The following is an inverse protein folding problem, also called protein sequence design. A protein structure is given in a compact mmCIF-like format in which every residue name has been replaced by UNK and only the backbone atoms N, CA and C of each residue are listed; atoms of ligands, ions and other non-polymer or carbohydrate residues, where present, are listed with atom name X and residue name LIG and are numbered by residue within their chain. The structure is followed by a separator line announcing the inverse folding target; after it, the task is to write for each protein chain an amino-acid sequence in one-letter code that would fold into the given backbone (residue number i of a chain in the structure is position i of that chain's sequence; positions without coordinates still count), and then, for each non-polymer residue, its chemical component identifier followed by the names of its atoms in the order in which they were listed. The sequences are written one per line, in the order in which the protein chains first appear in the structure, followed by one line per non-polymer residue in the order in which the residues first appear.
data_IF_942623297398
#
_entry.id   IF_942623297398
#
_cell.length_a   1.000
_cell.length_b   1.000
_cell.length_c   1.000
_cell.angle_alpha   90.00
_cell.angle_beta   90.00
_cell.angle_gamma   90.00
#
_symmetry.space_group_name_H-M   'P 1'
#
loop_
_entity.id
_entity.type
_entity.pdbx_description
1 polymer ?
#
# COMPACT_ATOMS: atom_id res chain seq x y z
N UNK A 1 4.23 -29.34 -17.70
CA UNK A 1 4.22 -27.83 -18.44
C UNK A 1 4.48 -26.55 -17.46
N UNK A 2 5.16 -25.37 -17.54
CA UNK A 2 5.66 -24.31 -16.55
C UNK A 2 3.84 -23.17 -17.16
N UNK A 3 3.23 -23.05 -15.91
CA UNK A 3 2.58 -21.96 -16.28
C UNK A 3 2.25 -20.67 -14.86
N UNK A 4 2.16 -19.50 -16.28
CA UNK A 4 2.50 -18.35 -14.89
C UNK A 4 1.25 -18.48 -13.88
N UNK A 5 1.59 -18.04 -12.50
CA UNK A 5 0.66 -17.67 -11.51
C UNK A 5 1.47 -15.88 -11.04
N UNK A 6 -0.15 -15.28 -11.26
CA UNK A 6 -0.04 -13.94 -10.19
C UNK A 6 -0.58 -14.32 -9.00
N UNK A 7 -0.05 -13.83 -7.96
CA UNK A 7 -0.05 -13.88 -6.41
C UNK A 7 -0.19 -12.76 -5.95
N UNK A 8 -1.22 -12.71 -4.52
CA UNK A 8 -1.05 -11.46 -4.23
C UNK A 8 -1.76 -11.99 -2.88
N UNK A 9 -0.89 -12.21 -1.52
CA UNK A 9 -1.13 -12.10 -0.29
C UNK A 9 -1.62 -11.47 0.86
N UNK A 10 -2.53 -11.64 1.51
CA UNK A 10 -3.21 -10.91 2.24
C UNK A 10 -3.07 -11.21 3.36
N UNK A 11 -3.19 -10.45 4.59
CA UNK A 11 -3.55 -10.65 5.98
C UNK A 11 -4.70 -11.16 6.31
N UNK A 12 -5.11 -12.10 6.86
CA UNK A 12 -6.33 -12.79 6.98
C UNK A 12 -7.78 -12.32 7.21
N UNK A 13 -7.61 -11.24 8.25
CA UNK A 13 -8.29 -9.80 8.38
C UNK A 13 -8.75 -9.08 7.54
N UNK A 14 -8.02 -9.14 6.00
CA UNK A 14 -8.37 -8.50 5.03
C UNK A 14 -8.67 -9.70 4.01
N UNK A 15 -9.06 -10.78 3.91
CA UNK A 15 -10.11 -11.28 3.29
C UNK A 15 -11.06 -10.61 2.59
N UNK A 16 -11.75 -10.06 3.21
CA UNK A 16 -12.66 -9.37 2.17
C UNK A 16 -12.72 -8.25 1.42
N UNK A 17 -11.60 -7.89 1.23
CA UNK A 17 -10.95 -7.01 0.12
C UNK A 17 -10.41 -8.39 -1.14
N UNK A 18 -9.72 -9.41 -0.33
CA UNK A 18 -9.52 -9.97 -1.64
C UNK A 18 -10.61 -10.97 -2.24
N UNK A 19 -12.16 -11.42 -1.67
CA UNK A 19 -13.09 -11.81 -2.45
C UNK A 19 -13.22 -10.64 -2.96
N UNK A 20 -13.44 -9.10 -2.93
CA UNK A 20 -13.59 -8.31 -3.67
C UNK A 20 -13.07 -8.57 -4.67
N UNK A 21 -11.92 -8.67 -5.13
CA UNK A 21 -10.93 -8.17 -5.99
C UNK A 21 -11.28 -9.37 -7.01
N UNK A 22 -11.11 -10.57 -6.45
CA UNK A 22 -11.56 -11.80 -6.90
C UNK A 22 -13.13 -11.59 -7.47
N UNK A 23 -13.96 -11.03 -7.05
CA UNK A 23 -15.25 -10.80 -7.99
C UNK A 23 -15.02 -9.81 -9.16
N UNK A 24 -14.73 -8.71 -8.79
CA UNK A 24 -14.09 -7.25 -9.88
C UNK A 24 -13.79 -8.28 -11.06
N UNK A 25 -12.66 -8.85 -11.02
CA UNK A 25 -11.66 -9.99 -11.57
C UNK A 25 -12.31 -11.01 -12.31
N UNK A 26 -13.46 -11.48 -12.04
CA UNK A 26 -14.34 -12.26 -12.46
C UNK A 26 -13.49 -13.76 -12.59
N UNK A 27 -12.17 -14.41 -11.45
CA UNK A 27 -11.42 -14.99 -11.40
C UNK A 27 -9.96 -15.01 -10.58
N UNK A 28 -9.16 -15.89 -10.44
CA UNK A 28 -8.50 -16.45 -9.32
C UNK A 28 -9.00 -17.17 -8.30
N UNK A 29 -8.52 -18.24 -7.36
CA UNK A 29 -8.70 -18.91 -6.02
C UNK A 29 -8.25 -18.35 -4.91
N UNK A 30 -8.55 -18.47 -3.55
CA UNK A 30 -8.60 -18.48 -2.56
C UNK A 30 -7.84 -19.28 -1.39
N UNK A 31 -6.59 -19.35 -1.40
CA UNK A 31 -5.79 -20.20 -0.74
C UNK A 31 -5.68 -19.97 0.86
N UNK A 32 -6.29 -21.14 1.89
CA UNK A 32 -5.61 -20.79 3.04
C UNK A 32 -4.12 -21.52 3.67
N UNK A 33 -3.56 -20.96 3.98
CA UNK A 33 -2.37 -22.00 4.29
C UNK A 33 -2.49 -22.21 5.84
N UNK A 34 -2.11 -23.40 5.86
CA UNK A 34 -2.28 -23.97 7.25
C UNK A 34 -1.71 -23.29 8.50
N UNK A 35 -1.62 -23.10 9.54
CA UNK A 35 -1.69 -22.35 10.98
C UNK A 35 -1.16 -21.14 10.64
N UNK A 36 -1.86 -20.38 9.12
CA UNK A 36 -1.32 -19.17 8.90
C UNK A 36 -2.34 -18.08 9.36
N UNK A 37 -1.95 -16.79 9.75
CA UNK A 37 -2.45 -15.52 9.26
C UNK A 37 -2.61 -14.89 8.38
N UNK A 38 -2.72 -15.58 7.05
CA UNK A 38 -2.61 -14.99 5.73
C UNK A 38 -3.48 -15.81 4.56
N UNK A 39 -3.94 -14.97 3.68
CA UNK A 39 -4.38 -15.88 2.43
C UNK A 39 -3.69 -15.67 1.36
N UNK A 40 -3.55 -16.44 0.16
CA UNK A 40 -3.40 -15.76 -1.44
C UNK A 40 -4.32 -16.35 -2.07
N UNK A 41 -4.48 -14.97 -2.80
CA UNK A 41 -5.71 -14.80 -3.82
C UNK A 41 -4.42 -15.05 -4.85
N UNK A 42 -4.57 -16.54 -5.73
CA UNK A 42 -3.88 -16.76 -7.04
C UNK A 42 -4.34 -16.70 -8.01
N UNK A 43 -3.85 -16.51 -9.33
CA UNK A 43 -4.54 -16.57 -10.74
C UNK A 43 -3.59 -16.69 -11.56
N UNK A 44 -4.29 -18.24 -11.68
CA UNK A 44 -2.95 -19.39 -12.45
C UNK A 44 -3.49 -20.13 -13.63
N UNK A 45 -4.77 -19.49 -13.89
CA UNK A 45 -5.73 -20.07 -15.46
C UNK A 45 -4.97 -18.96 -16.08
N UNK A 46 -4.98 -19.14 -17.50
CA UNK A 46 -4.26 -18.67 -19.12
C UNK A 46 -5.31 -17.36 -18.97
N UNK A 47 -6.64 -17.64 -18.55
CA UNK A 47 -7.54 -16.73 -18.84
C UNK A 47 -7.52 -15.24 -18.40
N UNK A 48 -6.87 -15.08 -16.85
CA UNK A 48 -7.23 -14.75 -15.77
C UNK A 48 -5.45 -13.88 -15.52
N UNK A 49 -4.57 -14.73 -16.00
CA UNK A 49 -3.14 -14.52 -15.94
C UNK A 49 -3.20 -13.58 -17.20
N UNK A 50 -3.81 -13.61 -18.04
CA UNK A 50 -3.39 -12.37 -19.57
C UNK A 50 -4.48 -11.39 -19.05
N UNK A 51 -5.73 -11.61 -18.27
CA UNK A 51 -6.21 -10.46 -18.39
C UNK A 51 -5.58 -9.52 -17.50
N UNK A 52 -5.07 -10.07 -16.25
CA UNK A 52 -4.15 -9.32 -15.26
C UNK A 52 -2.69 -8.58 -16.23
N UNK A 53 -2.73 -9.05 -17.33
CA UNK A 53 -1.01 -8.59 -18.65
C UNK A 53 -1.25 -7.61 -18.85
N UNK A 54 -3.11 -7.80 -19.22
CA UNK A 54 -3.94 -6.46 -20.04
C UNK A 54 -4.24 -4.97 -19.16
N UNK A 55 -4.51 -5.78 -17.75
CA UNK A 55 -4.86 -4.39 -17.02
C UNK A 55 -3.74 -3.91 -16.51
N UNK A 56 -2.69 -4.19 -15.86
CA UNK A 56 -1.34 -3.56 -15.37
C UNK A 56 -0.46 -3.02 -16.46
N UNK A 57 -0.58 -3.31 -18.03
CA UNK A 57 0.33 -2.75 -19.12
C UNK A 57 -0.08 -1.55 -19.26
N UNK A 58 1.27 -0.54 -18.32
CA UNK A 58 1.36 0.73 -18.92
C UNK A 58 0.77 1.55 -18.00
N UNK A 59 0.31 0.81 -16.27
CA UNK A 59 -0.07 1.46 -15.52
C UNK A 59 1.01 1.02 -14.32
N UNK A 60 2.40 0.30 -14.06
CA UNK A 60 3.16 0.02 -13.86
C UNK A 60 3.98 0.91 -12.86
N UNK A 61 4.25 1.29 -11.72
CA UNK A 61 5.45 2.77 -11.58
C UNK A 61 6.97 2.08 -10.71
N UNK A 62 7.05 0.74 -10.56
CA UNK A 62 8.18 0.36 -10.06
C UNK A 62 9.13 -0.93 -10.68
N UNK A 63 10.21 -1.13 -10.54
CA UNK A 63 11.43 -2.44 -10.82
C UNK A 63 10.15 -3.18 -11.27
N UNK A 64 9.32 -3.56 -10.52
CA UNK A 64 8.53 -4.82 -10.53
C UNK A 64 7.55 -4.63 -12.17
N UNK A 65 7.95 -3.81 -13.36
CA UNK A 65 7.45 -3.62 -14.22
C UNK A 65 7.36 -5.47 -15.46
N UNK A 66 9.24 -5.35 -14.62
CA UNK A 66 10.24 -6.16 -15.49
C UNK A 66 9.53 -7.50 -14.79
N UNK A 67 8.72 -8.09 -14.32
CA UNK A 67 7.75 -9.37 -14.32
C UNK A 67 6.37 -9.51 -14.66
N UNK A 68 5.72 -7.88 -15.09
CA UNK A 68 4.82 -8.06 -15.92
C UNK A 68 5.21 -8.14 -17.03
N UNK A 69 6.99 -7.94 -17.70
CA UNK A 69 7.59 -7.97 -19.66
C UNK A 69 7.20 -9.32 -19.40
N UNK A 70 7.96 -10.47 -18.42
CA UNK A 70 8.10 -11.26 -18.78
C UNK A 70 6.73 -12.18 -18.98
N UNK A 71 5.86 -11.57 -18.02
CA UNK A 71 4.60 -12.34 -18.33
C UNK A 71 3.85 -12.20 -19.70
N UNK A 72 4.26 -11.11 -20.34
CA UNK A 72 3.79 -10.61 -21.75
C UNK A 72 5.00 -11.66 -22.14
N UNK A 73 5.70 -11.67 -22.50
CA UNK A 73 6.23 -12.37 -23.39
C UNK A 73 6.24 -13.93 -23.25
N UNK A 74 6.04 -14.27 -21.95
CA UNK A 74 5.40 -15.63 -21.86
C UNK A 74 3.93 -15.83 -23.03
N UNK A 75 3.42 -14.96 -22.85
CA UNK A 75 1.71 -15.22 -23.80
C UNK A 75 2.07 -14.78 -25.40
N UNK A 76 3.11 -13.88 -25.33
CA UNK A 76 3.68 -13.96 -27.08
C UNK A 76 4.47 -14.85 -27.68
N UNK A 77 4.83 -15.52 -26.92
CA UNK A 77 5.52 -16.59 -27.36
C UNK A 77 4.68 -18.25 -27.26
N UNK A 78 3.77 -18.23 -26.57
CA UNK A 78 2.89 -19.39 -26.42
C UNK A 78 1.53 -19.12 -27.92
N UNK A 79 1.00 -17.85 -27.09
CA UNK A 79 -0.27 -17.84 -28.17
C UNK A 79 0.06 -17.45 -29.54
N UNK A 80 -0.48 -18.06 -30.45
CA UNK A 80 0.20 -18.03 -32.38
C UNK A 80 -0.69 -16.82 -32.78
N UNK A 81 -1.78 -16.01 -31.45
CA UNK A 81 -2.57 -14.88 -31.78
C UNK A 81 -1.79 -13.49 -32.06
N UNK A 82 -2.33 -12.62 -33.62
CA UNK A 82 -1.68 -11.42 -34.18
C UNK A 82 -2.98 -10.57 -33.55
N UNK A 83 -2.91 -9.34 -33.23
CA UNK A 83 -1.22 -8.32 -32.96
C UNK A 83 -0.65 -9.28 -31.81
N UNK A 84 0.51 -9.63 -31.55
CA UNK A 84 0.95 -9.43 -30.09
C UNK A 84 1.11 -8.29 -29.08
N UNK A 85 0.94 -8.68 -28.07
CA UNK A 85 0.95 -7.14 -26.92
C UNK A 85 2.24 -6.32 -26.51
N UNK A 86 1.83 -5.24 -27.15
CA UNK A 86 2.97 -5.14 -27.14
C UNK A 86 3.66 -4.30 -25.04
N UNK A 87 4.79 -4.51 -24.98
CA UNK A 87 5.07 -3.83 -23.69
C UNK A 87 5.15 -2.60 -23.62
N UNK A 88 4.45 -1.68 -22.79
CA UNK A 88 4.32 -0.62 -22.58
C UNK A 88 5.16 -0.42 -20.98
N UNK A 89 5.71 1.18 -21.51
CA UNK A 89 6.50 1.40 -20.36
C UNK A 89 5.72 2.04 -18.65
N UNK A 90 6.68 1.92 -18.17
CA UNK A 90 6.18 2.42 -16.36
C UNK A 90 5.07 4.29 -16.67
N UNK A 91 4.43 4.15 -16.21
CA UNK A 91 3.25 5.16 -15.90
C UNK A 91 3.89 6.39 -15.23
N UNK A 92 4.33 7.22 -15.81
CA UNK A 92 4.39 8.51 -15.42
C UNK A 92 3.59 9.53 -15.09
N UNK A 93 2.13 9.87 -14.92
CA UNK A 93 1.31 10.29 -14.61
C UNK A 93 1.41 10.71 -13.50
N UNK A 94 0.74 12.26 -13.20
CA UNK A 94 1.08 12.88 -11.96
C UNK A 94 0.38 11.98 -11.05
N UNK A 95 0.89 11.59 -9.83
CA UNK A 95 0.58 11.27 -8.15
C UNK A 95 -0.83 11.01 -7.69
N UNK A 96 -1.07 12.04 -8.13
CA UNK A 96 -2.64 12.74 -7.53
C UNK A 96 -4.19 12.51 -8.24
N UNK A 97 -3.36 12.44 -9.55
CA UNK A 97 -4.65 11.72 -10.92
C UNK A 97 -4.83 10.53 -10.57
N UNK A 98 -4.64 9.21 -9.91
CA UNK A 98 -5.09 8.44 -9.99
C UNK A 98 -5.36 7.22 -8.70
N UNK A 99 -5.47 6.10 -8.31
CA UNK A 99 -5.55 5.59 -7.54
C UNK A 99 -4.10 4.62 -7.17
N UNK A 100 -3.05 4.67 -7.69
CA UNK A 100 -2.25 3.72 -7.50
C UNK A 100 -1.37 4.33 -6.20
N UNK A 101 -1.35 5.54 -5.88
CA UNK A 101 -0.79 5.47 -4.53
C UNK A 101 -1.91 5.05 -3.62
N UNK A 102 -2.68 4.80 -3.70
CA UNK A 102 -3.91 4.44 -2.67
C UNK A 102 -3.69 3.05 -2.34
N UNK A 103 -3.67 2.04 -4.06
CA UNK A 103 -2.88 0.82 -3.89
C UNK A 103 -1.81 0.35 -3.24
N UNK A 104 -0.80 1.57 -3.54
CA UNK A 104 0.68 1.25 -2.88
C UNK A 104 0.70 1.23 -1.52
N UNK A 105 0.01 2.54 -0.67
CA UNK A 105 -0.45 2.53 0.79
C UNK A 105 -0.87 1.23 1.34
N UNK A 106 -1.96 0.78 0.10
CA UNK A 106 -2.49 -0.52 0.78
C UNK A 106 -1.21 -1.49 0.98
N UNK A 107 -0.34 -1.83 -0.01
CA UNK A 107 0.56 -2.62 0.24
C UNK A 107 1.32 -2.37 1.61
N UNK A 108 1.95 -1.33 1.68
CA UNK A 108 2.94 -1.00 2.12
C UNK A 108 3.23 0.39 2.95
N UNK A 109 2.14 1.14 3.04
CA UNK A 109 1.67 2.03 3.87
C UNK A 109 1.20 1.85 5.56
N UNK A 110 1.56 2.86 6.24
CA UNK A 110 1.26 2.52 7.80
C UNK A 110 0.78 3.82 8.33
N UNK A 111 0.04 4.20 8.83
CA UNK A 111 -1.09 4.97 9.71
C UNK A 111 -0.17 5.08 10.97
N UNK A 112 0.74 5.62 11.46
CA UNK A 112 1.13 5.84 13.52
C UNK A 112 0.29 6.71 13.84
N UNK A 113 0.38 6.82 15.22
CA UNK A 113 -0.24 7.79 16.25
C UNK A 113 -0.01 7.33 17.41
N UNK A 114 0.69 8.53 18.29
CA UNK A 114 1.65 8.56 19.19
C UNK A 114 1.08 9.70 20.10
N UNK A 115 1.03 9.66 21.68
CA UNK A 115 1.12 10.63 22.41
C UNK A 115 1.99 10.30 23.93
N UNK A 116 1.44 11.29 24.54
CA UNK A 116 2.87 11.24 25.58
C UNK A 116 1.38 11.91 26.76
N UNK A 117 1.90 11.72 27.75
CA UNK A 117 1.04 12.09 29.08
C UNK A 117 1.75 12.84 29.99
N UNK A 118 1.34 13.90 30.94
CA UNK A 118 1.64 14.14 31.89
C UNK A 118 0.95 13.34 33.33
N UNK A 119 1.97 13.87 34.24
CA UNK A 119 1.30 13.14 35.72
C UNK A 119 0.00 13.45 36.38
N UNK A 120 -0.93 14.25 35.63
CA UNK A 120 -2.26 14.53 35.25
C UNK A 120 -3.33 13.60 34.55
N UNK A 121 -2.03 12.68 33.87
CA UNK A 121 -2.77 11.82 33.25
C UNK A 121 -3.91 12.51 31.61
N UNK A 122 -2.93 13.98 31.28
CA UNK A 122 -3.34 14.82 30.22
C UNK A 122 -2.57 14.75 29.33
N UNK A 123 -2.83 15.09 27.89
CA UNK A 123 -1.48 14.44 26.77
C UNK A 123 -0.73 15.81 26.93
N UNK A 124 0.93 15.22 26.68
CA UNK A 124 1.38 17.15 26.51
C UNK A 124 2.14 16.82 25.04
N UNK A 125 2.14 15.93 24.30
CA UNK A 125 3.09 15.78 23.08
C UNK A 125 1.73 14.78 21.91
N UNK A 126 1.96 14.87 21.17
CA UNK A 126 0.79 13.86 19.94
C UNK A 126 1.92 14.09 18.73
N UNK A 127 2.03 12.89 18.09
CA UNK A 127 2.48 12.56 17.10
C UNK A 127 1.97 11.60 16.13
N UNK A 128 1.73 12.17 14.55
CA UNK A 128 0.83 11.21 14.00
C UNK A 128 1.49 11.45 12.53
N UNK A 129 1.67 10.49 11.49
CA UNK A 129 2.27 10.39 10.77
C UNK A 129 1.67 9.43 9.35
N UNK A 130 1.86 9.48 8.45
CA UNK A 130 2.04 8.53 7.33
C UNK A 130 3.25 8.01 7.22
N UNK A 131 3.42 6.71 7.01
CA UNK A 131 4.99 5.99 6.85
C UNK A 131 4.97 5.26 5.25
N UNK A 132 5.52 5.06 4.46
CA UNK A 132 5.16 4.23 3.32
C UNK A 132 6.86 3.91 3.24
N UNK A 133 7.07 2.57 3.20
CA UNK A 133 8.38 2.19 2.75
C UNK A 133 9.08 1.10 1.66
N UNK A 134 10.05 1.05 1.03
CA UNK A 134 10.11 0.25 0.09
C UNK A 134 11.85 -0.58 0.44
N UNK A 135 12.46 -1.66 0.16
CA UNK A 135 13.28 -1.73 -0.33
C UNK A 135 14.37 -0.96 -1.48
N UNK A 136 15.25 -0.98 -1.29
CA UNK A 136 16.02 0.26 -2.14
C UNK A 136 15.82 -0.67 -3.63
N UNK A 137 16.31 -2.02 -3.53
CA UNK A 137 16.31 -2.77 -5.02
C UNK A 137 15.36 -3.52 -4.98
N UNK A 138 14.74 -3.69 -6.17
CA UNK A 138 13.85 -4.42 -6.14
C UNK A 138 13.99 -6.22 -6.33
N UNK A 139 15.10 -6.52 -7.10
CA UNK A 139 16.13 -7.82 -6.30
C UNK A 139 17.13 -7.57 -6.45
N UNK A 140 18.04 -8.76 -6.16
CA UNK A 140 19.26 -8.84 -6.24
C UNK A 140 20.00 -9.76 -7.11
N UNK A 141 20.02 -9.22 -8.43
CA UNK A 141 19.91 -9.45 -9.66
C UNK A 141 21.00 -8.65 -10.73
N UNK A 142 21.55 -9.44 -11.20
CA UNK A 142 22.99 -8.92 -12.32
C UNK A 142 21.87 -8.44 -13.64
N UNK A 143 20.63 -9.39 -13.80
CA UNK A 143 20.19 -8.85 -15.36
C UNK A 143 19.29 -7.38 -15.16
N UNK A 144 19.27 -6.59 -14.12
CA UNK A 144 18.65 -5.18 -14.12
C UNK A 144 19.25 -4.30 -13.42
N UNK A 145 19.94 -3.50 -14.70
CA UNK A 145 20.89 -2.34 -14.27
C UNK A 145 20.19 -1.97 -12.83
N UNK A 146 21.28 -1.02 -12.20
CA UNK A 146 21.42 -0.41 -11.03
C UNK A 146 19.82 0.30 -11.27
N UNK A 147 19.88 1.11 -11.86
CA UNK A 147 19.23 2.29 -11.80
C UNK A 147 17.59 1.54 -12.28
N UNK A 148 17.43 1.08 -13.34
CA UNK A 148 16.29 0.26 -13.48
C UNK A 148 15.43 -0.46 -12.27
N UNK A 149 16.39 -0.79 -11.18
CA UNK A 149 16.35 -1.96 -10.22
C UNK A 149 16.01 -1.06 -8.77
N UNK A 150 15.82 0.41 -8.93
CA UNK A 150 15.97 1.07 -7.55
C UNK A 150 14.48 1.39 -7.83
N UNK A 151 13.78 1.40 -6.25
CA UNK A 151 12.78 1.82 -5.95
C UNK A 151 12.60 2.88 -5.63
N UNK A 152 13.91 4.08 -6.16
CA UNK A 152 14.26 5.38 -5.09
C UNK A 152 13.64 6.29 -5.90
N UNK A 153 13.43 6.47 -7.64
CA UNK A 153 12.50 7.10 -8.29
C UNK A 153 11.18 7.22 -7.98
N UNK A 154 10.60 5.94 -7.74
CA UNK A 154 9.32 6.14 -6.92
C UNK A 154 8.94 6.76 -5.78
N UNK A 155 9.90 6.06 -5.16
CA UNK A 155 9.56 7.39 -3.10
C UNK A 155 9.99 8.42 -3.72
N UNK A 156 11.29 9.10 -4.39
CA UNK A 156 11.14 10.84 -4.65
C UNK A 156 9.60 10.96 -5.40
N UNK A 157 8.86 10.34 -6.29
CA UNK A 157 7.67 11.50 -6.80
C UNK A 157 6.51 10.65 -5.58
N UNK A 158 6.63 9.95 -5.03
CA UNK A 158 5.82 10.03 -3.35
C UNK A 158 5.90 11.34 -2.25
N UNK A 159 7.48 11.41 -2.10
CA UNK A 159 7.79 12.65 -1.38
C UNK A 159 7.54 13.41 -2.19
N UNK A 160 7.61 14.35 -3.44
CA UNK A 160 7.45 15.21 -3.85
C UNK A 160 5.75 15.31 -4.10
N UNK A 161 4.87 14.60 -4.23
CA UNK A 161 4.07 14.87 -3.89
C UNK A 161 2.91 14.87 -2.59
N UNK A 162 4.18 14.51 -1.93
CA UNK A 162 3.02 14.66 -0.37
C UNK A 162 4.12 15.88 0.41
N UNK A 163 4.65 16.65 -0.31
CA UNK A 163 5.16 17.70 -0.07
C UNK A 163 6.50 17.39 1.18
N UNK A 164 7.07 16.32 1.10
CA UNK A 164 8.09 15.70 2.20
C UNK A 164 9.17 16.45 1.91
N UNK A 165 10.16 16.18 2.91
CA UNK A 165 11.44 16.94 2.68
C UNK A 165 12.50 16.39 1.99
N UNK A 166 12.65 14.94 2.32
CA UNK A 166 13.79 13.84 1.92
C UNK A 166 12.99 12.62 1.99
N UNK A 167 13.44 11.71 1.09
CA UNK A 167 12.95 10.54 0.94
C UNK A 167 14.49 9.49 2.24
N UNK A 168 14.34 9.16 3.47
CA UNK A 168 14.93 8.72 4.57
C UNK A 168 15.33 7.50 4.35
N UNK A 169 16.81 7.09 4.19
CA UNK A 169 17.24 5.49 4.27
C UNK A 169 17.28 5.09 5.23
N UNK A 170 17.15 3.61 5.46
CA UNK A 170 16.54 3.23 6.40
C UNK A 170 17.60 1.49 6.36
N UNK A 171 18.10 1.41 7.58
CA UNK A 171 18.57 -0.25 7.50
C UNK A 171 17.40 -0.95 8.54
N UNK A 172 17.21 -2.22 8.35
CA UNK A 172 16.58 -3.08 9.45
C UNK A 172 16.65 -4.35 9.24
N UNK A 173 17.63 -4.44 10.80
CA UNK A 173 17.86 -6.11 10.76
C UNK A 173 17.21 -6.86 11.19
N UNK A 174 17.14 -8.17 10.11
CA UNK A 174 16.30 -8.92 10.29
C UNK A 174 17.28 -10.28 10.89
N UNK A 175 16.65 -11.10 11.40
CA UNK A 175 17.62 -12.56 11.75
C UNK A 175 18.91 -12.67 10.86
N UNK A 176 18.58 -12.88 9.63
CA UNK A 176 19.68 -13.35 8.85
C UNK A 176 20.24 -12.39 7.60
N UNK A 177 19.56 -11.19 7.90
CA UNK A 177 20.24 -9.99 6.95
C UNK A 177 20.23 -8.59 7.37
N UNK A 178 20.86 -7.61 6.95
CA UNK A 178 20.01 -6.51 6.95
C UNK A 178 19.35 -5.73 6.07
N UNK A 179 18.20 -5.64 5.85
CA UNK A 179 17.58 -4.86 4.41
C UNK A 179 17.50 -3.30 4.69
N UNK A 180 18.10 -2.47 3.51
CA UNK A 180 18.16 -1.36 3.00
C UNK A 180 17.23 -1.39 2.60
N UNK A 181 15.87 -0.08 2.48
CA UNK A 181 15.11 0.92 2.41
C UNK A 181 14.78 2.07 2.51
N UNK A 182 14.08 2.40 1.41
CA UNK A 182 13.78 4.02 1.49
C UNK A 182 12.44 3.92 2.20
N UNK A 183 12.36 5.16 3.01
CA UNK A 183 11.13 5.65 3.71
C UNK A 183 10.75 6.86 3.18
N UNK A 184 9.37 7.20 3.01
CA UNK A 184 8.89 8.47 3.25
C UNK A 184 7.80 8.73 4.49
N UNK A 185 7.78 9.69 4.68
CA UNK A 185 6.84 10.05 6.29
C UNK A 185 6.38 11.12 6.29
N UNK A 186 5.23 11.46 6.29
CA UNK A 186 4.42 12.95 6.50
C UNK A 186 5.15 13.44 8.06
N UNK A 187 5.84 14.74 7.70
CA UNK A 187 6.24 15.14 8.90
C UNK A 187 5.56 16.45 9.60
N UNK A 188 4.96 17.54 8.84
CA UNK A 188 4.19 18.76 8.62
C UNK A 188 2.39 18.58 8.10
N UNK A 189 2.08 19.44 8.68
CA UNK A 189 0.50 19.57 8.65
C UNK A 189 0.21 19.51 7.22
N UNK A 190 1.07 19.94 5.93
CA UNK A 190 0.97 20.44 4.82
C UNK A 190 0.68 19.04 4.29
N UNK A 191 1.84 18.05 4.79
CA UNK A 191 1.70 16.84 4.19
C UNK A 191 1.27 15.77 4.42
N UNK A 192 0.01 16.08 5.66
CA UNK A 192 -1.04 15.16 6.12
C UNK A 192 -2.23 16.06 5.46
N UNK A 193 -2.66 17.03 5.08
CA UNK A 193 -3.28 17.59 4.73
C UNK A 193 -3.33 16.88 2.78
N UNK A 194 -2.46 16.90 2.19
CA UNK A 194 -2.51 16.53 0.86
C UNK A 194 -2.46 14.80 0.95
N UNK A 195 -2.25 13.99 1.44
CA UNK A 195 -2.78 12.84 2.66
C UNK A 195 -3.84 12.63 2.40
N UNK A 196 -4.84 13.71 3.34
CA UNK A 196 -6.40 13.36 3.55
C UNK A 196 -7.08 13.60 2.37
N UNK A 197 -6.49 14.51 1.53
CA UNK A 197 -7.14 15.20 0.32
C UNK A 197 -7.19 14.31 -1.10
N UNK A 198 -6.03 13.24 -0.61
CA UNK A 198 -5.73 12.44 -1.69
C UNK A 198 -6.87 11.54 -1.07
N UNK A 199 -6.41 10.55 -0.32
CA UNK A 199 -7.48 9.22 0.39
C UNK A 199 -8.64 9.48 0.15
N UNK A 200 -9.02 10.69 0.71
CA UNK A 200 -10.52 10.62 0.45
C UNK A 200 -11.15 11.11 -1.19
N UNK A 201 -10.26 11.04 -2.02
CA UNK A 201 -10.71 11.07 -3.75
C UNK A 201 -10.56 9.32 -3.79
N UNK A 202 -9.74 8.83 -3.33
CA UNK A 202 -8.99 7.63 -4.10
C UNK A 202 -8.89 6.88 -2.21
N UNK A 203 -10.05 6.22 -2.37
CA UNK A 203 -10.08 5.60 -0.36
C UNK A 203 -8.95 3.98 -0.71
N UNK A 204 -8.67 3.40 0.31
CA UNK A 204 -8.60 2.63 0.97
C UNK A 204 -9.43 1.71 1.39
N UNK A 205 -9.50 0.27 0.99
CA UNK A 205 -10.51 -0.79 1.25
C UNK A 205 -10.32 -1.77 2.15
N UNK A 206 -9.07 -2.15 2.46
CA UNK A 206 -8.74 -3.32 3.61
C UNK A 206 -8.92 -2.66 4.75
N UNK A 207 -8.51 -3.34 5.72
CA UNK A 207 -8.75 -2.98 7.27
C UNK A 207 -7.94 -1.42 7.55
N UNK A 208 -7.06 -1.03 6.70
CA UNK A 208 -6.10 0.21 6.42
C UNK A 208 -7.02 1.05 6.35
N UNK A 209 -7.93 1.16 5.36
CA UNK A 209 -8.98 2.51 5.87
C UNK A 209 -9.49 2.59 6.90
N UNK A 210 -9.93 2.11 8.10
CA UNK A 210 -10.39 2.28 8.76
C UNK A 210 -9.01 2.89 9.92
N UNK A 211 -8.01 2.07 9.68
CA UNK A 211 -7.13 2.97 10.27
C UNK A 211 -6.61 4.13 9.41
N UNK A 212 -7.01 4.73 8.43
CA UNK A 212 -6.83 6.12 8.57
C UNK A 212 -7.91 7.09 8.43
N UNK A 213 -9.14 6.33 8.43
CA UNK A 213 -10.05 7.18 9.53
C UNK A 213 -9.83 7.86 10.84
N UNK A 214 -9.76 6.43 11.73
CA UNK A 214 -9.20 7.18 12.77
C UNK A 214 -8.06 8.03 12.91
N UNK A 215 -6.94 7.81 11.94
CA UNK A 215 -5.44 8.53 11.70
C UNK A 215 -6.21 9.71 10.94
N UNK A 216 -6.91 10.15 10.54
CA UNK A 216 -7.51 11.47 10.01
C UNK A 216 -7.88 12.08 11.34
N UNK A 217 -9.07 11.31 12.09
CA UNK A 217 -10.00 12.26 13.32
C UNK A 217 -8.94 12.46 14.00
N UNK A 218 -7.47 11.46 14.58
CA UNK A 218 -6.42 11.28 15.77
C UNK A 218 -5.36 13.11 15.30
N UNK A 219 -5.56 13.16 14.10
CA UNK A 219 -4.87 14.49 12.93
C UNK A 219 -5.91 15.72 13.44
N UNK A 220 -6.66 15.77 13.22
CA UNK A 220 -7.83 16.45 13.78
C UNK A 220 -7.69 17.14 14.86
N UNK A 221 -7.93 16.42 15.65
CA UNK A 221 -7.37 16.41 17.43
C UNK A 221 -6.69 17.13 17.74
N UNK A 222 -5.12 16.81 16.79
CA UNK A 222 -4.37 17.35 17.30
C UNK A 222 -3.63 18.89 16.91
N UNK A 223 -4.45 19.10 16.00
CA UNK A 223 -4.93 20.24 14.95
C UNK A 223 -5.35 21.11 15.99
N UNK A 224 -6.31 21.26 16.17
CA UNK A 224 -7.70 21.96 17.05
C UNK A 224 -7.25 22.01 18.68
N UNK A 225 -5.71 20.78 19.14
CA UNK A 225 -5.41 20.88 20.48
C UNK A 225 -6.21 20.41 21.74
N UNK A 226 -8.02 19.69 21.21
CA UNK A 226 -8.48 19.39 22.22
C UNK A 226 -8.15 18.31 23.01
N UNK A 227 -6.81 17.78 22.36
CA UNK A 227 -6.14 16.90 23.38
C UNK A 227 -5.73 17.40 24.89
N UNK A 228 -5.61 18.80 24.87
CA UNK A 228 -4.96 19.27 26.65
C UNK A 228 -6.45 18.86 27.24
N UNK A 229 -7.40 18.58 27.11
CA UNK A 229 -8.78 17.98 28.24
C UNK A 229 -8.56 16.81 28.59
N UNK A 230 -8.82 16.39 29.29
CA UNK A 230 -8.89 14.74 29.72
C UNK A 230 -10.19 14.64 28.77
N UNK A 231 -11.03 14.53 28.55
CA UNK A 231 -12.20 14.41 27.35
C UNK A 231 -11.55 14.35 26.13
N UNK A 232 -10.41 15.20 25.86
CA UNK A 232 -9.88 14.71 24.13
C UNK A 232 -8.52 13.86 24.28
N UNK A 233 -7.97 13.70 25.79
CA UNK A 233 -6.81 12.82 25.90
C UNK A 233 -7.57 11.38 25.94
N UNK A 234 -8.91 11.20 26.34
CA UNK A 234 -9.34 9.93 26.14
C UNK A 234 -9.65 9.35 24.48
N UNK A 235 -10.23 10.51 23.98
CA UNK A 235 -10.37 10.53 22.97
C UNK A 235 -8.98 9.97 21.34
N UNK A 236 -7.99 10.52 21.97
CA UNK A 236 -6.53 10.39 21.33
C UNK A 236 -6.20 8.57 21.63
N UNK A 237 -6.21 8.03 22.84
CA UNK A 237 -5.94 7.06 23.86
C UNK A 237 -7.21 6.16 22.96
N UNK A 238 -8.45 6.35 22.51
CA UNK A 238 -9.62 5.21 22.17
C UNK A 238 -9.24 5.20 20.34
N UNK A 239 -8.67 6.17 19.89
CA UNK A 239 -8.92 6.24 18.55
C UNK A 239 -6.94 5.43 18.41
N UNK A 240 -6.35 5.45 19.17
CA UNK A 240 -4.72 4.95 19.20
C UNK A 240 -4.97 3.24 19.58
N UNK A 241 -5.85 2.76 19.92
CA UNK A 241 -6.28 1.66 20.53
C UNK A 241 -7.17 0.89 19.87
N UNK A 242 -7.50 1.99 18.60
CA UNK A 242 -9.04 0.91 17.71
C UNK A 242 -7.87 1.27 16.48
N UNK A 243 -6.58 1.41 16.36
CA UNK A 243 -5.67 0.87 15.17
C UNK A 243 -5.06 -0.46 14.95
N UNK A 244 -4.17 -0.44 13.48
CA UNK A 244 -3.84 -1.25 13.75
C UNK A 244 -3.54 -2.81 13.92
N UNK A 245 -2.83 -3.25 14.75
CA UNK A 245 -2.47 -4.55 15.30
C UNK A 245 -4.04 -4.88 16.77
N UNK A 246 -3.97 -3.21 17.23
CA UNK A 246 -4.96 -3.55 18.41
C UNK A 246 -6.50 -3.14 17.89
N UNK A 247 -6.73 -2.96 16.31
CA UNK A 247 -7.99 -3.22 16.25
C UNK A 247 -8.73 -4.37 16.22
N UNK A 248 -10.07 -4.84 16.62
CA UNK A 248 -11.41 -6.03 16.89
C UNK A 248 -11.97 -5.42 15.84
N UNK A 249 -12.37 -4.56 16.06
CA UNK A 249 -13.87 -4.15 15.32
C UNK A 249 -13.69 -3.65 13.56
N UNK A 250 -14.17 -4.29 12.81
CA UNK A 250 -14.47 -4.42 11.70
C UNK A 250 -15.49 -3.45 10.76
N UNK A 251 -15.21 -2.90 9.47
CA UNK A 251 -16.72 -2.37 8.64
C UNK A 251 -16.30 -2.29 7.59
N UNK A 252 -17.20 -2.87 6.48
CA UNK A 252 -16.39 -3.16 4.69
C UNK A 252 -17.10 -2.52 4.04
N UNK A 253 -17.88 -1.41 4.41
CA UNK A 253 -19.19 -0.46 3.53
C UNK A 253 -18.13 -0.22 2.57
N UNK A 254 -16.47 0.49 2.40
CA UNK A 254 -16.04 0.93 1.60
C UNK A 254 -16.01 0.13 0.41
N UNK A 255 -16.12 -1.13 0.71
CA UNK A 255 -15.90 -2.16 -0.44
C UNK A 255 -17.49 -2.04 -1.27
N UNK A 256 -18.59 -1.59 -1.03
CA UNK A 256 -19.26 -1.12 -1.80
C UNK A 256 -18.91 -0.32 -2.64
N UNK A 257 -18.40 0.25 -2.72
CA UNK A 257 -17.74 1.65 -4.10
C UNK A 257 -16.47 1.07 -4.48
N UNK A 258 -16.01 -0.16 -4.49
CA UNK A 258 -14.65 -0.50 -4.71
C UNK A 258 -14.29 -0.08 -6.45
N UNK A 259 -14.13 0.82 -7.03
CA UNK A 259 -13.90 1.04 -8.18
C UNK A 259 -14.82 0.47 -9.41
N UNK A 260 -16.21 0.49 -8.79
CA UNK A 260 -17.48 -0.02 -9.92
C UNK A 260 -18.62 1.70 -9.41
#
# INVERSE_FOLDING_TARGET
MLSPVVKITFVEKDAPLAKKIKEVLNGGSLVYPKNSNYLDLLFQDLNSTRKMAVLLNGKMRTPKIEALHRLIDFFNARLNEKPKMIKLGLDNSPMGNNPWLAGFLEADGNFYCGLGLNSEGITKGVKSYMRVSQKQSYKNTSYISEENNSNFLIMEKIREYLDVKTVTKINRTKEKYVELSYEVRTNKKTSCDLLIKYLSVYPLFSSKHLDFLDWREFHRIRLSREYLTIEGTSKLIYLKNSMNTKRTQFNWDSLNNFYC
#
